data_IF_006508934679
#
_entry.id   IF_006508934679
#
_cell.length_a   1.000
_cell.length_b   1.000
_cell.length_c   1.000
_cell.angle_alpha   90.00
_cell.angle_beta   90.00
_cell.angle_gamma   90.00
#
_symmetry.space_group_name_H-M   'P 1'
#
loop_
_entity.id
_entity.type
_entity.pdbx_description
1 polymer ?
#
# COMPACT_ATOMS: atom_id res chain seq x y z
N UNK A 1 20.37 28.83 -4.18
CA UNK A 1 19.09 28.69 -4.91
C UNK A 1 18.30 27.87 -4.08
N UNK A 2 17.60 27.91 -3.17
CA UNK A 2 16.64 26.84 -2.27
C UNK A 2 16.71 25.83 -3.46
N UNK A 3 16.76 24.41 -2.86
CA UNK A 3 16.77 23.24 -3.44
C UNK A 3 15.72 22.46 -3.09
N UNK A 4 14.27 22.79 -3.70
CA UNK A 4 13.22 22.09 -3.48
C UNK A 4 12.99 20.38 -4.25
N UNK A 5 13.19 19.56 -2.71
CA UNK A 5 12.90 18.37 -3.04
C UNK A 5 11.59 17.49 -3.06
N UNK A 6 11.66 16.44 -4.13
CA UNK A 6 10.53 15.67 -4.47
C UNK A 6 10.43 14.65 -3.92
N UNK A 7 9.44 13.63 -3.78
CA UNK A 7 9.49 12.23 -3.82
C UNK A 7 8.40 11.87 -4.72
N UNK A 8 8.52 10.43 -5.37
CA UNK A 8 7.92 9.68 -6.09
C UNK A 8 7.11 8.17 -4.94
N UNK A 9 6.26 8.37 -4.92
CA UNK A 9 5.24 7.21 -3.60
C UNK A 9 5.01 6.05 -4.43
N UNK A 10 4.92 4.96 -4.55
CA UNK A 10 4.14 4.03 -4.42
C UNK A 10 2.70 3.57 -3.46
N UNK A 11 1.50 4.20 -3.49
CA UNK A 11 0.53 3.84 -2.59
C UNK A 11 -0.47 3.01 -2.72
N UNK A 12 -0.89 2.78 -1.42
CA UNK A 12 -1.66 1.38 -1.26
C UNK A 12 -3.25 1.60 -2.35
N UNK A 13 -3.59 0.58 -2.33
CA UNK A 13 -5.13 1.04 -2.65
C UNK A 13 -6.12 1.33 -1.49
N UNK A 14 -7.23 1.97 -1.66
CA UNK A 14 -8.07 2.87 -0.11
C UNK A 14 -8.31 2.54 0.55
N UNK A 15 -8.91 0.62 0.14
CA UNK A 15 -8.98 0.48 1.89
C UNK A 15 -7.89 -0.08 2.25
N UNK A 16 -6.69 -0.69 1.94
CA UNK A 16 -6.10 -1.13 2.07
C UNK A 16 -4.57 -0.15 2.87
N UNK A 17 -4.79 1.40 2.51
CA UNK A 17 -3.85 2.39 2.92
C UNK A 17 -4.89 2.60 4.18
N UNK A 18 -6.41 2.75 4.28
CA UNK A 18 -7.09 3.26 5.61
C UNK A 18 -6.57 2.36 6.63
N UNK A 19 -6.26 0.60 6.58
CA UNK A 19 -6.29 -0.60 7.56
C UNK A 19 -4.50 0.10 7.79
N UNK A 20 -3.94 0.19 6.85
CA UNK A 20 -2.59 0.83 7.16
C UNK A 20 -2.22 2.24 8.32
N UNK A 21 -2.92 3.22 7.67
CA UNK A 21 -3.22 4.29 8.56
C UNK A 21 -3.66 4.20 9.87
N UNK A 22 -4.61 3.28 10.20
CA UNK A 22 -4.74 2.70 11.85
C UNK A 22 -4.24 2.29 12.25
N UNK A 23 -2.87 1.06 11.98
CA UNK A 23 -1.99 0.70 12.59
C UNK A 23 -1.06 1.86 12.55
N UNK A 24 -0.93 3.08 11.75
CA UNK A 24 0.47 4.13 11.78
C UNK A 24 -0.25 5.30 13.08
N UNK A 25 -1.39 5.00 13.41
CA UNK A 25 -2.16 6.16 14.91
C UNK A 25 -1.68 5.14 16.20
N UNK A 26 -1.40 3.72 16.27
CA UNK A 26 -1.22 3.46 17.25
C UNK A 26 0.07 4.35 18.01
N UNK A 27 0.05 4.23 19.31
CA UNK A 27 0.71 5.12 20.39
C UNK A 27 0.80 4.08 21.87
N UNK A 28 2.40 3.94 21.87
CA UNK A 28 2.74 2.74 22.94
C UNK A 28 2.51 3.98 24.07
N UNK A 29 2.00 2.42 25.11
CA UNK A 29 1.39 3.18 26.37
C UNK A 29 2.63 3.10 27.49
N UNK A 30 3.15 4.04 28.07
CA UNK A 30 3.96 4.11 28.41
C UNK A 30 3.97 3.01 29.91
N UNK A 31 5.69 2.37 29.94
CA UNK A 31 6.04 1.45 30.74
C UNK A 31 5.66 2.04 32.23
N UNK A 32 6.11 3.30 32.72
CA UNK A 32 5.58 3.60 33.94
C UNK A 32 4.75 4.95 33.90
N UNK A 33 3.86 5.58 34.59
CA UNK A 33 3.45 6.42 34.68
C UNK A 33 4.10 7.79 35.47
N UNK A 34 5.31 7.77 34.66
CA UNK A 34 6.24 8.81 34.86
C UNK A 34 5.58 10.27 34.60
N UNK A 35 5.61 11.40 35.27
CA UNK A 35 5.29 12.55 35.34
C UNK A 35 5.47 13.61 33.46
N UNK A 36 6.15 12.73 32.89
CA UNK A 36 6.36 13.03 31.60
C UNK A 36 4.71 13.03 30.53
N UNK A 37 4.35 14.07 30.23
CA UNK A 37 3.41 14.62 29.51
C UNK A 37 3.05 13.45 28.58
N UNK A 38 2.51 12.40 28.07
CA UNK A 38 2.42 12.08 26.74
C UNK A 38 1.87 12.86 25.20
N UNK A 39 1.91 14.44 25.99
CA UNK A 39 1.24 15.40 24.95
C UNK A 39 2.52 15.76 24.47
N UNK A 40 3.72 15.77 24.88
CA UNK A 40 4.98 15.84 24.10
C UNK A 40 5.73 15.13 22.73
N UNK A 41 5.29 14.17 22.40
CA UNK A 41 5.63 13.17 21.65
C UNK A 41 5.04 13.62 20.49
N UNK A 42 6.08 13.92 19.72
CA UNK A 42 5.19 14.29 18.24
C UNK A 42 5.27 13.33 17.25
N UNK A 43 4.19 12.38 16.36
CA UNK A 43 3.90 11.40 15.91
C UNK A 43 3.83 12.11 14.42
N UNK A 44 4.61 12.32 13.51
CA UNK A 44 3.99 13.15 12.62
C UNK A 44 3.25 12.45 11.72
N UNK A 45 1.86 12.35 10.91
CA UNK A 45 1.23 11.76 10.46
C UNK A 45 1.33 12.30 8.50
N UNK A 46 1.51 10.95 7.94
CA UNK A 46 1.72 11.19 6.39
C UNK A 46 1.14 9.90 5.90
N UNK A 47 0.69 9.62 4.78
CA UNK A 47 0.05 8.74 4.27
C UNK A 47 0.82 7.27 3.65
N UNK A 48 0.44 6.19 3.88
CA UNK A 48 1.33 4.78 3.79
C UNK A 48 1.87 5.00 1.86
N UNK A 49 3.09 4.57 1.86
CA UNK A 49 3.43 4.64 0.93
C UNK A 49 4.79 4.05 0.97
N UNK A 50 5.68 3.89 -0.01
CA UNK A 50 6.88 3.22 -0.45
C UNK A 50 7.28 4.53 -1.47
N UNK A 51 8.65 4.29 -1.18
CA UNK A 51 8.99 5.96 -2.03
C UNK A 51 10.02 5.22 -2.76
N UNK A 52 9.64 5.48 -4.19
CA UNK A 52 10.20 4.46 -5.58
C UNK A 52 11.26 5.27 -5.79
N UNK A 53 11.35 7.19 -5.92
CA UNK A 53 12.41 8.03 -6.21
C UNK A 53 12.27 9.15 -5.07
N UNK A 54 13.65 9.69 -4.65
CA UNK A 54 13.69 10.74 -4.35
C UNK A 54 14.53 11.76 -5.15
N UNK A 55 14.28 13.17 -5.38
CA UNK A 55 15.07 13.49 -6.47
C UNK A 55 14.94 15.47 -6.29
N UNK A 56 15.80 16.42 -6.40
CA UNK A 56 16.04 17.66 -6.35
C UNK A 56 15.44 18.39 -7.73
N UNK A 57 14.91 19.30 -7.91
CA UNK A 57 14.50 19.89 -8.60
C UNK A 57 14.02 21.47 -8.57
N UNK A 58 14.67 22.54 -9.42
CA UNK A 58 14.40 23.65 -9.27
C UNK A 58 13.05 24.40 -9.27
N UNK A 59 12.09 24.01 -10.04
CA UNK A 59 11.04 23.61 -10.53
C UNK A 59 9.80 22.72 -10.40
N UNK A 60 8.46 23.32 -9.87
CA UNK A 60 7.49 21.76 -10.48
C UNK A 60 7.59 21.27 -10.82
N UNK A 61 7.98 20.11 -10.96
CA UNK A 61 7.83 18.91 -11.90
C UNK A 61 6.65 18.44 -12.31
N UNK A 62 6.13 17.84 -13.61
CA UNK A 62 4.92 17.19 -13.93
C UNK A 62 4.83 16.06 -13.72
N UNK A 63 3.92 14.85 -12.95
CA UNK A 63 4.42 13.35 -12.67
C UNK A 63 4.69 12.86 -13.87
N UNK A 64 3.92 13.01 -14.63
CA UNK A 64 3.79 12.46 -16.36
C UNK A 64 5.57 12.02 -16.93
N UNK A 65 6.35 13.10 -16.60
CA UNK A 65 7.69 13.06 -16.82
C UNK A 65 8.53 12.01 -16.01
N UNK A 66 7.96 11.41 -15.24
CA UNK A 66 8.57 10.21 -14.57
C UNK A 66 8.09 8.94 -14.32
N UNK A 67 6.51 8.75 -15.52
CA UNK A 67 6.35 7.74 -14.98
C UNK A 67 5.95 7.02 -16.53
N UNK A 68 6.64 5.78 -16.31
CA UNK A 68 6.65 5.05 -17.84
C UNK A 68 5.53 4.89 -17.99
N UNK A 69 5.06 5.13 -19.37
CA UNK A 69 3.63 4.76 -19.63
C UNK A 69 3.28 3.10 -19.75
N UNK A 70 2.17 3.22 -19.33
CA UNK A 70 1.10 2.19 -19.22
C UNK A 70 2.10 1.12 -17.86
N UNK A 71 2.51 1.93 -16.91
CA UNK A 71 2.60 1.02 -15.84
C UNK A 71 1.81 0.45 -15.14
N UNK A 72 1.06 -0.78 -14.63
CA UNK A 72 0.61 -1.46 -14.24
C UNK A 72 0.59 -1.45 -12.34
N UNK A 73 -0.93 -1.55 -12.02
CA UNK A 73 -0.74 -2.15 -10.50
C UNK A 73 -0.20 -3.34 -10.24
N UNK A 74 0.94 -2.84 -8.99
CA UNK A 74 2.02 -3.73 -8.24
C UNK A 74 2.13 -3.85 -7.08
N UNK A 75 1.83 -5.82 -7.15
CA UNK A 75 1.59 -6.38 -5.57
C UNK A 75 2.79 -6.03 -4.82
N UNK A 76 2.83 -5.61 -3.70
CA UNK A 76 3.81 -5.70 -2.58
C UNK A 76 3.11 -6.68 -1.09
N UNK A 77 3.96 -7.77 -1.22
CA UNK A 77 4.07 -8.76 0.13
C UNK A 77 5.78 -7.96 1.33
N UNK A 78 4.47 -7.75 2.53
CA UNK A 78 5.85 -7.88 3.64
C UNK A 78 6.78 -8.75 4.25
N UNK A 79 7.69 -8.41 4.45
CA UNK A 79 8.62 -9.20 4.52
C UNK A 79 9.27 -9.63 6.19
N UNK A 80 9.28 -8.48 6.74
CA UNK A 80 9.87 -8.43 7.79
C UNK A 80 9.57 -6.65 8.46
N UNK A 81 9.44 -6.87 9.84
CA UNK A 81 9.57 -4.95 10.36
C UNK A 81 10.89 -5.05 10.95
N UNK A 82 11.13 -3.66 10.52
CA UNK A 82 12.79 -2.74 10.91
C UNK A 82 12.81 -1.81 11.42
N UNK A 83 13.64 -1.81 12.71
CA UNK A 83 13.73 -0.50 13.14
C UNK A 83 14.91 0.13 13.34
N UNK A 84 14.88 1.64 12.93
CA UNK A 84 15.65 2.04 12.54
C UNK A 84 16.15 2.57 13.64
N UNK A 85 17.37 4.16 13.04
CA UNK A 85 18.37 4.55 13.79
C UNK A 85 18.21 6.20 13.69
N UNK A 86 17.49 6.40 12.36
CA UNK A 86 17.46 7.60 12.42
C UNK A 86 16.04 7.85 11.94
N UNK A 87 15.93 9.57 12.04
CA UNK A 87 14.10 10.09 12.22
C UNK A 87 13.52 9.14 10.89
N UNK A 88 13.76 9.36 9.58
CA UNK A 88 13.24 9.01 8.37
C UNK A 88 13.36 7.62 8.41
N UNK A 89 13.94 6.26 8.90
CA UNK A 89 13.70 5.09 9.22
C UNK A 89 13.70 4.49 10.90
N UNK A 90 12.70 5.04 11.30
CA UNK A 90 13.08 5.14 12.67
C UNK A 90 12.17 3.63 12.66
N UNK A 91 11.00 3.69 12.28
CA UNK A 91 9.98 2.32 12.30
C UNK A 91 9.31 2.00 11.20
N UNK A 92 9.49 0.84 10.51
CA UNK A 92 9.39 0.61 9.07
C UNK A 92 8.77 -0.83 8.85
N UNK A 93 8.12 -1.01 7.75
CA UNK A 93 7.94 -2.81 6.86
C UNK A 93 9.02 -2.85 5.88
N UNK A 94 9.81 -4.05 5.93
CA UNK A 94 10.41 -4.17 4.56
C UNK A 94 9.22 -5.08 4.05
N UNK A 95 9.58 -4.72 2.61
CA UNK A 95 8.59 -5.67 1.42
C UNK A 95 9.62 -6.16 1.26
N UNK A 96 9.30 -7.72 0.38
CA UNK A 96 10.08 -8.53 -0.14
C UNK A 96 10.23 -7.43 -2.08
N UNK A 97 11.45 -8.32 -2.18
CA UNK A 97 11.85 -7.94 -3.87
C UNK A 97 11.23 -8.37 -4.69
N UNK A 98 10.04 -8.02 -4.80
CA UNK A 98 9.05 -9.30 -5.93
C UNK A 98 9.72 -8.28 -6.70
N UNK A 99 9.80 -9.62 -8.39
CA UNK A 99 10.04 -8.80 -9.36
C UNK A 99 9.38 -7.79 -10.22
N UNK A 100 8.02 -7.97 -9.66
CA UNK A 100 7.24 -6.77 -9.93
C UNK A 100 7.70 -5.23 -9.47
N UNK A 101 7.57 -5.38 -8.72
CA UNK A 101 8.06 -4.23 -7.81
C UNK A 101 9.52 -3.84 -8.05
N UNK A 102 10.54 -4.35 -7.80
CA UNK A 102 11.76 -4.21 -8.30
C UNK A 102 11.39 -3.42 -10.12
N UNK A 103 11.15 -3.85 -10.89
CA UNK A 103 10.63 -3.50 -12.46
C UNK A 103 10.11 -2.09 -12.26
N UNK A 104 9.29 -1.94 -11.45
CA UNK A 104 8.11 -0.54 -11.34
C UNK A 104 9.72 0.87 -11.13
N UNK A 105 10.09 0.31 -9.86
CA UNK A 105 11.17 1.08 -9.33
C UNK A 105 12.11 1.07 -10.56
N UNK A 106 12.86 0.30 -11.20
CA UNK A 106 13.67 0.78 -11.92
C UNK A 106 13.33 1.31 -12.96
N UNK A 107 12.16 1.43 -14.04
CA UNK A 107 11.94 2.11 -14.55
C UNK A 107 11.69 3.56 -14.35
N UNK A 108 11.07 3.64 -13.32
CA UNK A 108 10.98 5.01 -13.08
C UNK A 108 12.38 5.38 -12.71
N UNK A 109 13.55 4.71 -12.18
CA UNK A 109 14.65 5.17 -11.90
C UNK A 109 15.74 5.85 -13.54
N UNK A 110 14.69 4.94 -14.41
CA UNK A 110 15.65 4.86 -15.83
C UNK A 110 15.47 6.01 -16.25
N UNK A 111 14.00 6.00 -16.27
CA UNK A 111 13.26 7.62 -17.14
C UNK A 111 13.74 8.93 -16.32
N UNK A 112 13.63 8.81 -15.07
CA UNK A 112 13.97 10.15 -14.29
C UNK A 112 16.14 10.42 -14.87
N UNK A 113 16.18 9.08 -15.22
CA UNK A 113 18.13 9.49 -15.62
C UNK A 113 18.06 10.42 -17.26
N UNK A 114 17.48 9.29 -17.58
CA UNK A 114 16.83 10.02 -19.38
C UNK A 114 16.50 11.31 -18.99
N UNK A 115 15.79 11.53 -18.43
CA UNK A 115 15.88 13.36 -18.22
C UNK A 115 16.90 14.18 -17.46
N UNK A 116 17.80 13.49 -17.42
CA UNK A 116 18.88 13.95 -16.50
C UNK A 116 18.64 14.60 -15.41
N UNK A 117 17.70 14.01 -14.37
CA UNK A 117 17.78 14.09 -13.15
C UNK A 117 18.33 13.03 -12.42
N UNK A 118 18.91 13.41 -11.41
CA UNK A 118 19.40 12.79 -9.85
C UNK A 118 18.58 12.21 -8.96
N UNK A 119 18.13 11.19 -9.05
CA UNK A 119 17.23 10.67 -8.14
C UNK A 119 18.27 9.33 -7.19
N UNK A 120 17.84 8.99 -5.79
CA UNK A 120 17.90 8.13 -5.20
C UNK A 120 16.71 6.97 -4.37
N UNK A 121 16.66 6.29 -3.84
CA UNK A 121 15.74 5.67 -3.04
C UNK A 121 16.84 4.60 -2.11
N UNK A 122 16.77 4.97 -0.95
CA UNK A 122 18.07 4.70 0.15
C UNK A 122 17.00 3.48 0.71
N UNK A 123 17.40 2.42 1.14
CA UNK A 123 16.68 1.57 1.67
C UNK A 123 15.55 0.46 1.02
N UNK A 124 14.91 0.81 -0.67
CA UNK A 124 14.20 0.35 -1.22
C UNK A 124 14.15 -1.55 -1.01
N UNK A 125 13.00 -2.27 -0.45
CA UNK A 125 11.23 -1.42 -1.03
C UNK A 125 11.20 -1.28 0.91
N UNK A 126 10.90 -0.37 1.24
CA UNK A 126 9.84 -0.06 2.66
C UNK A 126 8.96 1.02 2.49
N UNK A 127 8.22 0.30 4.26
CA UNK A 127 6.70 0.95 3.97
C UNK A 127 7.25 2.22 5.47
N UNK A 128 7.26 3.10 5.60
CA UNK A 128 7.28 3.63 6.85
C UNK A 128 6.14 3.90 7.74
N UNK A 129 6.45 3.38 8.87
CA UNK A 129 5.04 3.08 9.80
C UNK A 129 5.32 4.56 10.56
N UNK A 130 6.29 4.71 11.30
CA UNK A 130 6.22 6.00 12.21
C UNK A 130 8.05 6.52 11.63
N UNK A 131 7.99 8.26 11.95
CA UNK A 131 8.71 8.45 12.36
C UNK A 131 8.85 9.30 13.45
N UNK A 132 10.21 9.20 14.47
CA UNK A 132 10.18 9.23 16.31
C UNK A 132 11.83 10.32 15.88
N UNK A 133 11.24 11.31 16.42
CA UNK A 133 12.66 11.90 17.07
C UNK A 133 12.75 11.22 18.36
N UNK A 134 13.77 10.98 18.46
CA UNK A 134 14.98 10.09 19.48
C UNK A 134 15.14 11.20 20.95
N UNK A 135 14.43 11.97 20.81
CA UNK A 135 14.16 13.46 22.07
C UNK A 135 14.22 12.05 22.95
N UNK A 136 13.05 11.27 22.85
CA UNK A 136 13.18 9.92 23.92
C UNK A 136 13.89 8.75 23.60
N UNK A 137 15.17 8.12 24.34
CA UNK A 137 16.25 7.54 23.77
C UNK A 137 14.87 5.85 24.15
N UNK A 138 15.04 5.10 23.49
CA UNK A 138 14.75 3.70 23.70
C UNK A 138 12.97 3.86 22.96
N UNK A 139 12.48 4.80 23.02
CA UNK A 139 10.90 5.14 22.06
C UNK A 139 10.75 4.05 20.88
N UNK A 140 11.61 3.86 19.97
CA UNK A 140 11.40 3.36 19.08
C UNK A 140 11.54 1.74 19.29
N UNK A 141 12.48 1.30 19.81
CA UNK A 141 12.44 0.37 20.29
C UNK A 141 11.18 -0.57 21.47
N UNK A 142 10.38 0.53 22.48
CA UNK A 142 9.40 0.18 23.17
C UNK A 142 8.33 0.29 22.02
N UNK A 143 8.11 0.82 21.00
CA UNK A 143 6.95 0.61 20.37
C UNK A 143 7.19 -0.64 19.13
N UNK A 144 8.32 -0.69 18.82
CA UNK A 144 8.27 -1.95 18.44
C UNK A 144 7.83 -2.89 19.13
N UNK A 145 8.46 -3.34 19.91
CA UNK A 145 8.00 -4.31 21.27
C UNK A 145 7.15 -4.41 21.82
N UNK A 146 5.96 -2.99 21.87
CA UNK A 146 4.64 -2.68 22.02
C UNK A 146 3.61 -3.38 20.72
N UNK A 147 3.80 -3.01 19.76
CA UNK A 147 3.83 -3.59 18.31
C UNK A 147 3.61 -5.15 18.17
N UNK A 148 4.53 -5.63 18.36
CA UNK A 148 4.91 -7.47 18.49
C UNK A 148 4.29 -7.60 19.62
N UNK A 149 4.60 -7.15 20.89
CA UNK A 149 3.00 -8.01 21.90
C UNK A 149 1.75 -7.81 21.86
N UNK A 150 1.06 -6.84 20.80
CA UNK A 150 -0.28 -6.54 20.88
C UNK A 150 -0.68 -7.59 19.47
N UNK A 151 0.67 -7.78 18.76
CA UNK A 151 0.55 -8.91 17.57
C UNK A 151 -0.38 -7.87 16.30
N UNK A 152 -0.01 -6.73 16.87
CA UNK A 152 -0.02 -5.78 15.26
C UNK A 152 1.04 -5.11 14.20
N UNK A 153 1.98 -6.38 14.65
CA UNK A 153 3.07 -6.27 13.50
C UNK A 153 4.53 -7.68 13.64
N UNK A 154 3.36 -8.83 13.76
CA UNK A 154 4.44 -10.27 13.46
C UNK A 154 4.87 -9.95 12.00
N UNK A 155 4.71 -11.37 11.32
CA UNK A 155 5.07 -11.55 10.01
C UNK A 155 3.76 -11.25 9.01
N UNK A 156 3.08 -10.45 9.47
CA UNK A 156 1.39 -9.84 9.09
C UNK A 156 0.91 -8.95 9.58
N UNK A 157 0.28 -7.90 9.25
CA UNK A 157 0.20 -6.92 9.83
C UNK A 157 -1.25 -6.69 10.73
N UNK A 158 -1.71 -6.96 11.70
CA UNK A 158 -2.78 -7.05 12.18
C UNK A 158 -2.99 -5.30 12.39
N UNK A 159 -4.01 -4.82 11.45
CA UNK A 159 -4.49 -3.51 11.43
C UNK A 159 -5.86 -3.18 12.35
N UNK A 160 -5.92 -4.35 12.69
CA UNK A 160 -7.53 -4.44 13.72
C UNK A 160 -7.13 -3.55 14.77
N UNK A 161 -8.14 -2.77 15.42
CA UNK A 161 -8.03 -2.04 17.00
C UNK A 161 -8.38 -2.73 17.75
N UNK A 162 -8.07 -2.57 19.03
CA UNK A 162 -8.51 -2.96 20.10
C UNK A 162 -9.84 -3.19 20.60
N UNK A 163 -10.91 -3.64 20.01
CA UNK A 163 -12.50 -3.18 19.99
C UNK A 163 -13.14 -3.00 19.19
N UNK A 164 -12.58 -3.21 17.52
CA UNK A 164 -13.11 -2.52 16.29
C UNK A 164 -13.08 -3.74 15.88
N UNK A 165 -14.42 -4.00 15.08
CA UNK A 165 -14.62 -5.27 14.69
C UNK A 165 -14.19 -6.33 13.89
N UNK A 166 -14.57 -7.06 13.57
CA UNK A 166 -13.67 -8.41 12.46
C UNK A 166 -13.46 -7.75 11.11
N UNK A 167 -13.20 -6.83 11.09
CA UNK A 167 -13.21 -6.59 9.72
C UNK A 167 -11.59 -6.51 8.77
N UNK A 168 -10.53 -6.15 9.45
CA UNK A 168 -9.08 -6.49 8.29
C UNK A 168 -8.57 -7.21 9.38
N UNK A 169 -8.62 -8.91 8.38
CA UNK A 169 -7.65 -9.75 8.23
C UNK A 169 -6.32 -9.21 8.37
N UNK A 170 -5.25 -9.96 8.61
CA UNK A 170 -4.05 -9.50 8.90
C UNK A 170 -3.59 -9.57 7.63
N UNK A 171 -2.70 -7.78 7.32
CA UNK A 171 -2.69 -7.66 6.48
C UNK A 171 -1.13 -8.27 5.78
N UNK A 172 -0.66 -9.14 4.13
CA UNK A 172 0.51 -9.47 4.42
C UNK A 172 0.95 -9.52 3.48
N UNK A 173 0.57 -7.68 2.84
CA UNK A 173 0.64 -7.32 1.72
C UNK A 173 -0.30 -6.09 1.25
N UNK A 174 -0.45 -5.52 0.26
CA UNK A 174 -0.63 -4.66 -0.44
C UNK A 174 -0.72 -4.23 -2.06
N UNK A 175 -2.01 -4.17 -2.64
CA UNK A 175 -1.73 -3.65 -4.11
C UNK A 175 -1.62 -1.88 -3.98
N UNK A 176 0.02 -1.79 -4.62
CA UNK A 176 -0.11 -0.26 -5.30
C UNK A 176 -0.62 0.23 -6.94
N UNK A 177 -1.95 1.02 -6.31
CA UNK A 177 -2.84 1.12 -7.30
C UNK A 177 -2.54 2.82 -7.56
N UNK A 178 -1.51 3.38 -6.96
CA UNK A 178 -1.31 5.15 -7.67
C UNK A 178 0.18 5.16 -7.10
N UNK A 179 0.69 6.28 -8.49
CA UNK A 179 2.05 6.91 -7.57
C UNK A 179 1.42 8.14 -7.80
N UNK A 180 2.29 9.05 -6.41
CA UNK A 180 1.86 10.36 -6.24
C UNK A 180 3.16 11.09 -6.49
N UNK A 181 3.13 12.13 -6.69
CA UNK A 181 4.18 13.36 -6.61
C UNK A 181 3.68 13.75 -5.94
N UNK A 182 4.97 14.31 -4.54
CA UNK A 182 5.23 14.96 -3.17
C UNK A 182 6.23 16.38 -2.84
N UNK A 183 5.62 16.73 -2.82
CA UNK A 183 6.68 17.75 -2.46
C UNK A 183 7.20 17.65 -1.04
N UNK A 184 8.06 17.32 -0.59
CA UNK A 184 9.17 16.91 0.39
C UNK A 184 10.20 18.07 1.42
N UNK A 185 9.88 18.97 1.25
CA UNK A 185 10.73 20.23 1.09
C UNK A 185 10.48 20.68 2.89
N UNK A 186 9.62 21.10 2.97
CA UNK A 186 9.49 21.35 4.56
C UNK A 186 9.30 19.95 5.66
N UNK A 187 9.10 19.79 6.75
CA UNK A 187 8.85 18.93 7.70
C UNK A 187 7.43 17.74 6.96
N UNK A 188 7.53 16.67 7.68
CA UNK A 188 6.65 15.72 7.05
C UNK A 188 5.22 15.68 7.19
N UNK A 189 4.78 16.72 8.65
CA UNK A 189 3.18 17.22 8.43
C UNK A 189 2.88 17.84 7.87
N UNK A 190 4.17 18.53 6.75
CA UNK A 190 3.62 19.87 6.01
C UNK A 190 3.91 19.42 4.51
N UNK A 191 4.29 17.61 4.30
CA UNK A 191 4.39 17.00 2.65
C UNK A 191 3.30 17.50 2.13
N UNK A 192 3.21 17.84 0.84
CA UNK A 192 1.87 18.20 0.18
C UNK A 192 2.16 17.31 -1.09
N UNK A 193 1.25 16.75 -1.23
CA UNK A 193 0.67 15.82 -2.58
C UNK A 193 0.53 16.77 -3.81
N UNK A 194 1.78 16.39 -4.63
CA UNK A 194 0.87 18.03 -5.78
C UNK A 194 0.39 17.36 -6.93
N UNK A 195 0.39 15.83 -7.32
CA UNK A 195 -0.14 15.32 -8.21
C UNK A 195 -0.19 13.62 -7.92
N UNK A 196 -1.39 13.18 -8.74
CA UNK A 196 -1.28 11.78 -8.60
C UNK A 196 -1.83 10.56 -10.08
N UNK A 197 -1.55 9.82 -9.84
CA UNK A 197 -1.64 9.09 -11.05
C UNK A 197 -1.79 7.38 -10.93
N UNK A 198 -3.56 7.08 -11.43
CA UNK A 198 -3.61 5.76 -11.58
C UNK A 198 -3.01 4.67 -12.16
N UNK A 199 -2.21 3.97 -11.59
CA UNK A 199 -1.84 2.54 -12.53
C UNK A 199 -2.86 1.83 -12.97
N UNK A 200 -2.42 1.30 -14.10
CA UNK A 200 -3.39 0.47 -15.02
C UNK A 200 -3.68 -1.26 -14.06
N UNK A 201 -4.89 -1.45 -13.97
CA UNK A 201 -4.85 -3.01 -13.39
C UNK A 201 -4.41 -3.80 -14.18
N UNK A 202 -3.64 -4.87 -13.14
CA UNK A 202 -3.18 -5.90 -13.59
C UNK A 202 -4.28 -6.96 -13.80
N UNK A 203 -3.85 -7.66 -15.55
CA UNK A 203 -4.89 -8.22 -16.01
C UNK A 203 -4.70 -9.54 -14.99
N UNK A 204 -5.57 -10.08 -14.54
CA UNK A 204 -5.24 -11.51 -13.76
C UNK A 204 -4.26 -12.30 -14.43
N UNK A 205 -3.74 -13.18 -13.40
CA UNK A 205 -2.96 -14.33 -14.08
C UNK A 205 -3.80 -14.97 -14.62
N UNK A 206 -3.97 -15.31 -16.05
CA UNK A 206 -5.01 -16.82 -16.38
C UNK A 206 -4.67 -17.77 -15.41
N UNK A 207 -5.91 -18.14 -14.45
CA UNK A 207 -5.56 -19.39 -13.76
C UNK A 207 -5.26 -20.69 -14.72
N UNK A 208 -4.25 -21.08 -14.65
CA UNK A 208 -4.13 -22.11 -15.18
C UNK A 208 -4.74 -23.51 -14.65
N UNK A 209 -5.85 -23.79 -15.15
CA UNK A 209 -6.62 -25.11 -14.04
C UNK A 209 -5.96 -26.70 -15.22
N UNK A 210 -4.68 -26.85 -14.69
CA UNK A 210 -4.62 -28.49 -14.79
C UNK A 210 -6.06 -29.25 -14.73
N UNK A 211 -7.03 -29.20 -16.07
CA UNK A 211 -7.45 -30.40 -15.47
C UNK A 211 -6.90 -31.35 -15.90
N UNK A 212 -7.43 -32.56 -14.75
CA UNK A 212 -7.11 -34.27 -14.92
C UNK A 212 -7.94 -34.52 -16.38
N UNK A 213 -6.99 -34.99 -17.54
CA UNK A 213 -7.29 -35.41 -18.57
C UNK A 213 -8.58 -36.74 -18.04
N UNK A 214 -9.83 -36.36 -18.80
CA UNK A 214 -10.68 -37.77 -18.84
C UNK A 214 -9.85 -38.80 -19.63
N UNK A 215 -9.75 -39.68 -19.37
CA UNK A 215 -8.82 -41.05 -19.98
C UNK A 215 -9.64 -41.08 -21.15
N UNK A 216 -8.95 -40.98 -22.52
CA UNK A 216 -9.43 -40.99 -23.97
C UNK A 216 -9.20 -42.67 -23.91
N UNK A 217 -10.32 -43.49 -24.25
CA UNK A 217 -10.39 -45.32 -24.62
C UNK A 217 -10.03 -44.95 -25.73
N UNK A 218 -8.86 -45.54 -26.21
CA UNK A 218 -8.48 -45.73 -28.04
C UNK A 218 -8.85 -47.36 -27.48
N UNK A 219 -9.64 -46.84 -29.39
CA UNK A 219 -10.39 -48.33 -29.82
C UNK A 219 -9.62 -49.71 -29.64
N UNK A 220 -8.20 -49.95 -29.96
CA UNK A 220 -7.68 -50.95 -29.43
C UNK A 220 -6.64 -51.34 -28.13
N UNK A 221 -7.55 -51.36 -26.94
CA UNK A 221 -7.17 -51.70 -25.84
C UNK A 221 -5.78 -51.56 -25.21
N UNK A 222 -5.08 -50.67 -25.95
CA UNK A 222 -3.27 -50.38 -25.24
C UNK A 222 -3.48 -48.88 -24.08
N UNK A 223 -2.85 -49.15 -23.27
CA UNK A 223 -2.81 -47.87 -22.07
C UNK A 223 -1.04 -47.71 -22.76
N UNK A 224 -1.72 -46.36 -23.34
CA UNK A 224 -0.34 -45.49 -22.93
C UNK A 224 -0.11 -44.52 -22.06
N UNK A 225 1.01 -43.88 -21.98
CA UNK A 225 1.12 -42.96 -21.03
C UNK A 225 0.27 -41.62 -21.50
N UNK A 226 -0.35 -40.52 -20.42
CA UNK A 226 -1.12 -39.84 -20.54
C UNK A 226 -0.83 -38.49 -21.72
N UNK A 227 -1.00 -37.82 -22.24
CA UNK A 227 -0.76 -36.61 -22.84
C UNK A 227 -1.81 -35.38 -21.68
N UNK A 228 -0.36 -34.99 -21.00
CA UNK A 228 -0.99 -33.67 -20.14
C UNK A 228 -1.70 -32.62 -21.07
N UNK A 229 -2.89 -32.17 -21.65
CA UNK A 229 -3.32 -30.83 -22.05
C UNK A 229 -3.18 -30.01 -21.32
N UNK A 230 -2.73 -28.96 -21.48
CA UNK A 230 -2.69 -27.45 -21.24
C UNK A 230 -3.52 -26.88 -21.84
N UNK A 231 -4.96 -26.79 -21.37
CA UNK A 231 -5.76 -25.49 -22.68
C UNK A 231 -5.55 -24.18 -21.49
N UNK A 232 -5.05 -23.34 -22.04
CA UNK A 232 -4.91 -21.69 -21.84
C UNK A 232 -6.48 -21.17 -21.81
N UNK A 233 -7.40 -21.14 -20.97
CA UNK A 233 -8.85 -21.10 -20.94
C UNK A 233 -8.11 -18.94 -20.47
N UNK A 234 -8.53 -18.16 -21.97
CA UNK A 234 -8.65 -16.68 -21.30
C UNK A 234 -9.32 -16.69 -20.36
N UNK A 235 -8.94 -15.48 -19.61
CA UNK A 235 -10.15 -15.26 -18.43
C UNK A 235 -11.68 -14.31 -18.68
N UNK A 236 -12.68 -15.36 -18.84
CA UNK A 236 -13.86 -14.68 -19.10
C UNK A 236 -13.93 -13.96 -18.35
N UNK A 237 -13.68 -12.20 -18.44
CA UNK A 237 -14.19 -11.19 -17.63
C UNK A 237 -15.82 -11.38 -18.78
N UNK A 238 -16.62 -11.24 -17.04
CA UNK A 238 -18.10 -11.21 -17.63
C UNK A 238 -18.15 -9.41 -18.29
N UNK A 239 -19.36 -9.08 -19.47
CA UNK A 239 -19.43 -7.57 -19.81
C UNK A 239 -20.24 -7.19 -18.77
N UNK A 240 -19.42 -5.84 -17.82
CA UNK A 240 -20.27 -5.28 -17.42
C UNK A 240 -20.95 -4.19 -17.81
N UNK A 241 -21.72 -4.33 -18.52
CA UNK A 241 -22.71 -3.68 -19.26
C UNK A 241 -23.95 -4.40 -20.04
N UNK A 242 -24.84 -4.79 -19.15
CA UNK A 242 -26.28 -4.49 -19.54
C UNK A 242 -27.07 -3.92 -17.96
N UNK A 243 -27.73 -3.32 -18.39
CA UNK A 243 -29.02 -2.73 -17.22
C UNK A 243 -30.05 -3.49 -16.71
N UNK A 244 -30.04 -4.15 -15.70
CA UNK A 244 -31.35 -4.81 -15.26
C UNK A 244 -32.16 -3.84 -14.82
N UNK A 245 -33.31 -3.38 -15.31
CA UNK A 245 -34.25 -2.76 -15.24
C UNK A 245 -35.15 -3.38 -13.77
N UNK A 246 -34.37 -2.55 -12.64
CA UNK A 246 -35.40 -2.67 -11.59
C UNK A 246 -36.05 -1.40 -11.56
N UNK A 247 -37.38 -1.97 -11.43
CA UNK A 247 -38.68 -0.83 -11.22
C UNK A 247 -39.43 -1.50 -10.10
N UNK A 248 -39.52 -0.46 -9.45
CA UNK A 248 -40.63 -0.07 -7.98
C UNK A 248 -39.96 -0.69 -6.84
N UNK A 249 -40.26 0.00 -5.75
CA UNK A 249 -40.68 0.07 -4.42
C UNK A 249 -40.19 1.49 -4.23
N UNK A 250 -40.95 3.04 -4.41
CA UNK A 250 -40.92 3.93 -3.31
C UNK A 250 -41.97 3.74 -2.86
N UNK A 251 -41.97 3.80 -1.50
CA UNK A 251 -43.12 3.54 -0.34
C UNK A 251 -43.45 5.32 0.20
N UNK A 252 -44.28 5.58 0.81
CA UNK A 252 -44.60 6.99 0.71
C UNK A 252 -43.61 7.55 2.16
N UNK A 253 -43.22 8.36 2.09
CA UNK A 253 -42.32 9.17 3.06
C UNK A 253 -43.88 9.60 4.12
N UNK A 254 -43.28 9.63 5.26
CA UNK A 254 -44.02 10.36 6.59
C UNK A 254 -44.32 11.58 6.37
N UNK A 255 -45.11 12.34 6.87
CA UNK A 255 -44.60 14.01 7.07
C UNK A 255 -44.11 14.74 8.49
N UNK A 256 -43.13 15.01 8.53
CA UNK A 256 -42.56 16.02 9.82
C UNK A 256 -43.34 16.69 10.48
N UNK A 257 -43.54 16.40 11.80
CA UNK A 257 -44.28 17.52 12.97
C UNK A 257 -43.09 18.18 12.93
N UNK A 258 -42.80 19.84 13.20
CA UNK A 258 -42.44 20.72 13.50
C UNK A 258 -42.84 20.77 15.13
N UNK A 259 -41.51 20.65 16.22
CA UNK A 259 -42.01 20.86 17.64
C UNK A 259 -41.97 22.28 17.78
N UNK A 260 -43.26 22.18 18.59
CA UNK A 260 -43.53 23.72 18.97
C UNK A 260 -42.57 24.38 20.36
N UNK A 261 -42.04 25.38 20.36
CA UNK A 261 -40.55 25.84 21.19
C UNK A 261 -42.04 26.61 22.53
N UNK A 262 -41.81 26.30 23.52
CA UNK A 262 -41.92 26.62 25.16
C UNK A 262 -41.32 26.07 25.96
#
# INVERSE_FOLDING_TARGET
MCHVEYALWLVPSGPEAVALRYLMEFRPRPDRPKNHSIRSRSYPRFDPHITLATFWCPHRPYIFQFLPTGAKTTPVEFESMKVGDDFLDSLSIVAKKSSELMQLRDRVMDHMKENFMRASSPSFPHIPLFYLDESYKGERSLLAKQLRETGRANFTLNCSVDGAGPHFDAMKGFEGTEIWLVDITEGVEDWVVLDRRDLKPRMPKAKVYVTRGEPYFNIFGNEGPEPYQVREMASYMPRWGEPSHFAGMYGPMAPYYPLDPR
#
